data_IF_006863691946
#
_entry.id   IF_006863691946
#
_cell.length_a   1.000
_cell.length_b   1.000
_cell.length_c   1.000
_cell.angle_alpha   90.00
_cell.angle_beta   90.00
_cell.angle_gamma   90.00
#
_symmetry.space_group_name_H-M   'P 1'
#
loop_
_entity.id
_entity.type
_entity.pdbx_description
1 polymer ?
#
# COMPACT_ATOMS: atom_id res chain seq x y z
N UNK A 1 -13.84 -26.22 -11.05
CA UNK A 1 -14.70 -25.60 -10.74
C UNK A 1 -15.81 -26.51 -9.90
N UNK A 2 -16.49 -26.62 -8.73
CA UNK A 2 -17.71 -27.27 -8.76
C UNK A 2 -18.90 -26.65 -9.39
N UNK A 3 -20.19 -26.97 -9.31
CA UNK A 3 -21.41 -26.92 -9.50
C UNK A 3 -22.00 -25.34 -9.40
N UNK A 4 -21.39 -24.96 -8.15
CA UNK A 4 -21.36 -23.88 -7.49
C UNK A 4 -20.72 -22.42 -8.66
N UNK A 5 -19.29 -23.03 -9.09
CA UNK A 5 -18.52 -21.74 -10.14
C UNK A 5 -17.42 -21.54 -9.07
N UNK A 6 -17.81 -22.69 -8.00
CA UNK A 6 -16.49 -22.31 -7.22
C UNK A 6 -14.93 -23.05 -7.23
N UNK A 7 -13.89 -22.15 -7.43
CA UNK A 7 -12.58 -23.22 -7.37
C UNK A 7 -12.32 -24.76 -6.71
N UNK A 8 -12.40 -25.57 -7.28
CA UNK A 8 -11.95 -26.57 -6.61
C UNK A 8 -10.86 -26.92 -6.18
N UNK A 9 -10.02 -26.96 -7.23
CA UNK A 9 -8.40 -27.50 -7.84
C UNK A 9 -7.89 -26.27 -8.78
N UNK A 10 -6.89 -26.77 -8.44
CA UNK A 10 -5.41 -25.24 -9.34
C UNK A 10 -4.12 -26.19 -9.81
N UNK A 11 -4.02 -26.88 -11.21
CA UNK A 11 -3.03 -27.60 -11.37
C UNK A 11 -1.94 -26.12 -12.22
N UNK A 12 -0.71 -26.31 -11.59
CA UNK A 12 0.56 -25.08 -11.84
C UNK A 12 1.30 -26.77 -12.61
N UNK A 13 1.51 -26.53 -13.88
CA UNK A 13 2.80 -27.34 -14.54
C UNK A 13 4.05 -26.03 -15.35
N UNK A 14 5.20 -26.40 -14.45
CA UNK A 14 6.28 -25.82 -14.72
C UNK A 14 6.91 -26.23 -16.00
N UNK A 15 8.14 -25.59 -16.66
CA UNK A 15 9.18 -26.55 -17.37
C UNK A 15 10.44 -26.34 -17.23
N UNK A 16 11.33 -27.03 -17.24
CA UNK A 16 12.66 -27.01 -17.20
C UNK A 16 12.81 -26.98 -18.67
N UNK A 17 14.42 -26.43 -18.24
CA UNK A 17 15.00 -26.91 -19.45
C UNK A 17 15.74 -27.97 -19.61
N UNK A 18 15.70 -29.00 -18.75
CA UNK A 18 15.25 -30.44 -19.02
C UNK A 18 14.40 -31.40 -19.24
N UNK A 19 13.47 -30.75 -20.18
CA UNK A 19 12.14 -31.19 -20.45
C UNK A 19 11.22 -31.91 -19.09
N UNK A 20 12.01 -31.75 -17.73
CA UNK A 20 10.83 -32.29 -17.25
C UNK A 20 9.67 -31.25 -17.07
N UNK A 21 8.43 -31.52 -16.68
CA UNK A 21 6.77 -30.92 -16.51
C UNK A 21 6.51 -31.34 -14.79
N UNK A 22 7.57 -30.40 -14.05
CA UNK A 22 6.79 -30.47 -12.33
C UNK A 22 5.71 -29.98 -12.53
N UNK A 23 4.59 -30.90 -11.57
CA UNK A 23 2.99 -30.23 -10.88
C UNK A 23 3.26 -29.90 -9.86
N UNK A 24 2.62 -29.37 -9.55
CA UNK A 24 1.75 -28.75 -8.29
C UNK A 24 0.08 -28.86 -8.37
N UNK A 25 -0.07 -29.70 -7.66
CA UNK A 25 -2.25 -29.63 -7.58
C UNK A 25 -2.51 -28.70 -6.04
N UNK A 26 -3.16 -27.99 -5.72
CA UNK A 26 -3.54 -27.21 -4.97
C UNK A 26 -5.11 -27.80 -4.92
N UNK A 27 -5.83 -27.81 -4.08
CA UNK A 27 -7.32 -28.30 -3.55
C UNK A 27 -7.76 -26.92 -2.91
N UNK A 28 -9.09 -27.28 -2.81
CA UNK A 28 -9.70 -26.06 -2.34
C UNK A 28 -11.20 -26.78 -2.02
N UNK A 29 -11.59 -26.73 -0.41
CA UNK A 29 -12.69 -27.10 -0.02
C UNK A 29 -13.52 -25.30 0.75
N UNK A 30 -14.85 -25.45 0.30
CA UNK A 30 -16.05 -24.29 0.65
C UNK A 30 -16.64 -24.90 1.55
N UNK A 31 -17.56 -24.13 2.06
CA UNK A 31 -18.95 -24.29 2.58
C UNK A 31 -19.54 -23.83 1.64
N UNK A 32 -21.18 -23.75 1.98
CA UNK A 32 -22.02 -23.78 1.08
C UNK A 32 -22.25 -21.78 0.50
N UNK A 33 -21.51 -21.27 1.48
CA UNK A 33 -21.22 -19.81 0.90
C UNK A 33 -20.40 -19.25 0.43
N UNK A 34 -19.44 -20.40 0.02
CA UNK A 34 -17.95 -20.44 -0.73
C UNK A 34 -17.24 -19.93 -0.16
N UNK A 35 -17.10 -19.61 1.46
CA UNK A 35 -15.90 -19.24 2.61
C UNK A 35 -14.97 -20.52 2.07
N UNK A 36 -13.92 -19.95 2.12
CA UNK A 36 -12.98 -21.60 2.04
C UNK A 36 -12.73 -22.18 3.10
N UNK A 37 -12.58 -23.25 3.73
CA UNK A 37 -12.49 -24.08 5.10
C UNK A 37 -11.25 -24.55 4.88
N UNK A 38 -10.58 -25.16 3.65
CA UNK A 38 -9.18 -25.87 3.34
C UNK A 38 -8.80 -25.62 2.30
N UNK A 39 -7.62 -25.56 2.31
CA UNK A 39 -6.44 -25.67 1.50
C UNK A 39 -5.44 -26.52 1.31
N UNK A 40 -5.15 -27.23 0.35
CA UNK A 40 -4.36 -28.21 0.18
C UNK A 40 -3.25 -29.15 -0.75
N UNK A 41 -2.05 -29.31 -0.78
CA UNK A 41 -1.46 -29.81 -1.28
C UNK A 41 -0.16 -31.20 -0.84
N UNK A 42 0.27 -31.67 -1.73
CA UNK A 42 1.09 -32.80 -1.15
C UNK A 42 2.00 -32.64 -0.11
N UNK A 43 2.11 -31.36 0.00
CA UNK A 43 3.20 -30.70 1.38
C UNK A 43 2.44 -30.29 2.99
N UNK A 44 1.54 -29.77 2.68
CA UNK A 44 0.48 -29.25 3.70
C UNK A 44 -1.21 -29.30 3.50
N UNK A 45 -2.29 -29.45 4.58
CA UNK A 45 -3.77 -28.86 4.91
C UNK A 45 -3.37 -27.76 5.57
N UNK A 46 -4.30 -27.15 5.16
CA UNK A 46 -4.55 -25.16 5.81
C UNK A 46 -5.71 -25.43 6.39
N UNK A 47 -6.21 -25.48 7.22
CA UNK A 47 -7.58 -25.21 7.61
C UNK A 47 -8.08 -23.89 8.23
N UNK A 48 -9.44 -23.54 7.84
CA UNK A 48 -9.56 -22.03 7.99
C UNK A 48 -10.95 -22.10 8.68
N UNK A 49 -10.90 -21.51 10.10
CA UNK A 49 -12.12 -21.47 10.71
C UNK A 49 -12.54 -20.16 10.82
N UNK A 50 -14.26 -19.84 11.14
CA UNK A 50 -15.07 -18.21 10.98
C UNK A 50 -15.95 -18.07 12.32
N UNK A 51 -16.55 -17.77 12.54
CA UNK A 51 -17.18 -17.16 13.41
C UNK A 51 -18.90 -16.76 12.55
N UNK A 52 -19.92 -16.60 13.46
CA UNK A 52 -21.42 -16.70 12.84
C UNK A 52 -21.51 -15.45 11.84
N UNK A 53 -20.60 -14.50 11.85
CA UNK A 53 -20.55 -13.47 11.16
C UNK A 53 -19.31 -13.41 10.07
N UNK A 54 -18.77 -14.75 9.78
CA UNK A 54 -17.91 -14.91 8.35
C UNK A 54 -16.32 -14.17 8.61
N UNK A 55 -16.66 -13.94 9.91
CA UNK A 55 -14.64 -13.48 10.40
C UNK A 55 -14.04 -14.32 10.61
N UNK A 56 -13.05 -14.75 10.12
CA UNK A 56 -12.14 -15.50 9.79
C UNK A 56 -11.40 -15.59 11.53
N UNK A 57 -11.59 -16.95 12.19
CA UNK A 57 -10.88 -16.99 13.61
C UNK A 57 -9.63 -17.94 13.73
N UNK A 58 -9.44 -18.43 12.84
CA UNK A 58 -8.15 -18.92 12.63
C UNK A 58 -7.69 -19.31 11.02
N UNK A 59 -6.35 -19.58 11.21
CA UNK A 59 -5.88 -20.58 10.24
C UNK A 59 -5.05 -21.87 10.53
N UNK A 60 -4.69 -22.75 10.44
CA UNK A 60 -4.02 -23.98 10.77
C UNK A 60 -3.22 -24.74 9.66
N UNK A 61 -2.38 -24.31 9.65
CA UNK A 61 -1.38 -25.83 8.72
C UNK A 61 -1.08 -26.78 9.45
N UNK A 62 -1.19 -27.92 8.79
CA UNK A 62 -0.89 -29.41 9.27
C UNK A 62 0.23 -30.16 7.89
N UNK A 63 1.52 -30.00 8.20
CA UNK A 63 1.88 -30.48 7.56
C UNK A 63 2.07 -32.38 6.77
N UNK A 64 1.67 -32.93 6.19
CA UNK A 64 1.32 -33.93 5.28
C UNK A 64 3.20 -34.73 6.03
N UNK A 65 3.30 -35.76 5.60
CA UNK A 65 4.52 -37.09 6.13
C UNK A 65 5.25 -36.37 5.01
N UNK A 66 5.23 -36.18 3.99
CA UNK A 66 6.09 -35.44 2.88
C UNK A 66 6.24 -34.09 3.21
N UNK A 67 5.67 -33.09 3.84
CA UNK A 67 6.09 -31.79 3.76
C UNK A 67 6.69 -31.82 5.57
N UNK A 68 6.63 -32.73 6.28
CA UNK A 68 7.15 -32.49 7.25
C UNK A 68 9.21 -33.01 7.16
N UNK A 69 9.21 -33.74 5.64
CA UNK A 69 10.43 -34.11 5.04
C UNK A 69 11.26 -32.74 4.43
N UNK A 70 9.59 -32.23 3.69
CA UNK A 70 10.81 -30.78 3.47
C UNK A 70 10.80 -29.54 4.44
N UNK A 71 10.47 -30.15 5.72
CA UNK A 71 10.86 -28.78 6.97
C UNK A 71 9.47 -28.07 7.15
N UNK A 72 8.47 -28.55 5.99
CA UNK A 72 7.16 -28.04 6.75
C UNK A 72 6.57 -28.15 8.02
N UNK A 73 6.61 -27.07 8.68
CA UNK A 73 6.28 -27.35 10.28
C UNK A 73 4.65 -27.07 10.34
N UNK A 74 3.74 -27.65 11.89
CA UNK A 74 2.53 -27.18 12.20
C UNK A 74 2.90 -25.63 12.55
N UNK A 75 1.47 -24.70 11.94
CA UNK A 75 1.56 -23.15 12.73
C UNK A 75 -0.22 -22.85 12.31
N UNK A 76 0.10 -22.33 13.59
CA UNK A 76 -1.69 -21.70 13.80
C UNK A 76 -1.17 -19.69 14.30
N UNK A 77 -2.68 -19.40 13.55
CA UNK A 77 -2.81 -18.23 13.30
C UNK A 77 -4.24 -17.96 14.04
N UNK A 78 -4.37 -16.97 14.95
CA UNK A 78 -5.79 -17.25 15.55
C UNK A 78 -6.28 -15.42 15.80
N UNK A 79 -7.48 -15.28 15.34
CA UNK A 79 -7.92 -13.79 15.50
C UNK A 79 -8.81 -13.68 16.48
N UNK A 80 -9.12 -12.66 17.04
CA UNK A 80 -9.40 -12.06 17.57
C UNK A 80 -10.74 -10.64 17.49
N UNK A 81 -11.81 -10.55 17.64
CA UNK A 81 -12.65 -9.31 17.27
C UNK A 81 -13.54 -8.46 18.56
N UNK A 82 -13.90 -7.37 18.23
CA UNK A 82 -15.14 -6.72 19.54
C UNK A 82 -16.56 -6.80 19.07
N UNK A 83 -17.31 -6.32 19.42
CA UNK A 83 -18.73 -6.84 19.41
C UNK A 83 -19.01 -5.61 17.84
N UNK A 84 -18.46 -4.63 17.37
CA UNK A 84 -18.50 -4.18 15.94
C UNK A 84 -17.54 -4.53 14.77
N UNK A 85 -17.05 -5.82 14.82
CA UNK A 85 -16.29 -6.36 13.82
C UNK A 85 -14.55 -6.28 13.87
N UNK A 86 -14.30 -5.14 14.54
CA UNK A 86 -12.73 -4.57 14.87
C UNK A 86 -11.69 -5.90 15.41
N UNK A 87 -10.38 -6.14 14.00
CA UNK A 87 -9.89 -7.14 14.72
C UNK A 87 -8.84 -6.53 15.91
N UNK A 88 -9.32 -7.28 17.25
CA UNK A 88 -8.32 -6.71 18.39
C UNK A 88 -7.38 -7.47 19.15
N UNK A 89 -7.12 -8.93 18.35
CA UNK A 89 -5.82 -9.35 18.75
C UNK A 89 -5.74 -10.61 17.25
N UNK A 90 -4.19 -10.60 16.86
CA UNK A 90 -3.63 -11.52 16.10
C UNK A 90 -2.97 -12.17 16.61
N UNK A 91 -2.68 -13.83 16.81
CA UNK A 91 -1.39 -14.08 17.70
C UNK A 91 -1.00 -15.18 17.20
N UNK A 92 0.52 -15.65 17.17
CA UNK A 92 0.94 -16.44 16.31
C UNK A 92 2.05 -17.83 16.74
N UNK A 93 2.44 -18.33 16.61
CA UNK A 93 3.57 -19.00 17.75
C UNK A 93 4.98 -18.46 18.29
N UNK A 94 4.99 -16.75 17.14
CA UNK A 94 6.00 -15.93 17.40
C UNK A 94 5.38 -14.93 18.33
N UNK A 95 4.15 -14.91 18.84
CA UNK A 95 4.03 -13.72 19.41
C UNK A 95 2.31 -13.04 19.18
N UNK A 96 1.82 -12.09 19.83
CA UNK A 96 0.60 -11.24 19.56
C UNK A 96 0.36 -10.14 19.29
N UNK A 97 0.11 -9.65 18.52
CA UNK A 97 -0.34 -7.93 18.07
C UNK A 97 -1.52 -7.90 18.76
N UNK A 98 -2.12 -6.73 19.24
CA UNK A 98 -3.31 -6.34 20.11
C UNK A 98 -3.21 -5.01 19.74
N UNK A 99 -5.04 -4.62 19.09
CA UNK A 99 -5.32 -3.37 18.77
C UNK A 99 -6.53 -3.21 19.59
N UNK A 100 -6.22 -1.74 20.08
CA UNK A 100 -7.14 -0.58 20.97
C UNK A 100 -7.89 0.61 19.60
N UNK A 101 -9.32 0.74 19.87
CA UNK A 101 -9.35 1.90 19.06
C UNK A 101 -10.21 2.45 19.90
N UNK A 102 -10.66 3.48 19.63
CA UNK A 102 -11.89 4.98 20.31
C UNK A 102 -12.84 4.52 19.99
N UNK A 103 -13.68 5.48 20.24
CA UNK A 103 -15.21 5.27 20.17
C UNK A 103 -15.99 5.54 18.60
N UNK A 104 -14.76 6.39 17.81
CA UNK A 104 -14.99 6.99 16.43
C UNK A 104 -14.19 5.41 15.32
N UNK A 105 -13.55 4.46 15.94
CA UNK A 105 -12.96 3.37 15.15
C UNK A 105 -11.54 3.73 14.83
N UNK A 106 -10.94 4.92 15.12
CA UNK A 106 -9.70 4.50 14.91
C UNK A 106 -8.67 3.73 16.16
N UNK A 107 -7.65 3.13 15.01
CA UNK A 107 -6.79 2.17 16.08
C UNK A 107 -5.68 3.04 16.79
N UNK A 108 -5.89 3.79 18.38
CA UNK A 108 -5.08 3.84 18.87
C UNK A 108 -4.01 3.43 19.53
N UNK A 109 -3.60 2.20 19.92
CA UNK A 109 -2.78 1.14 20.19
C UNK A 109 -2.47 0.01 19.54
N UNK A 110 -1.03 0.28 18.85
CA UNK A 110 -0.98 -1.14 18.74
C UNK A 110 0.14 -1.77 19.18
N UNK A 111 0.11 -2.97 20.48
CA UNK A 111 1.19 -3.98 21.38
C UNK A 111 1.39 -4.46 20.65
N UNK A 112 2.75 -4.49 20.12
CA UNK A 112 3.79 -5.40 19.33
C UNK A 112 3.80 -6.94 20.46
N UNK A 113 4.54 -7.99 19.81
CA UNK A 113 4.81 -9.36 20.05
C UNK A 113 5.83 -9.07 21.12
N UNK A 114 6.70 -8.04 21.25
CA UNK A 114 7.69 -7.33 22.35
C UNK A 114 7.02 -6.79 23.26
N UNK A 115 5.74 -6.65 23.63
CA UNK A 115 5.05 -5.61 24.66
C UNK A 115 4.95 -4.03 24.33
N UNK A 116 6.11 -3.94 22.98
CA UNK A 116 5.99 -2.29 22.84
C UNK A 116 4.67 -1.58 22.40
N UNK A 117 4.67 -0.61 22.76
CA UNK A 117 3.24 -0.06 22.27
C UNK A 117 3.29 0.72 20.93
N UNK A 118 2.87 0.71 19.59
CA UNK A 118 3.14 1.87 18.89
C UNK A 118 1.57 2.65 18.95
N UNK A 119 1.72 4.09 19.38
CA UNK A 119 0.67 4.71 19.44
C UNK A 119 0.32 5.77 18.83
N UNK A 120 -1.02 5.54 18.17
CA UNK A 120 -1.35 6.71 17.37
C UNK A 120 -2.48 7.32 18.03
N UNK A 121 -1.95 8.89 17.66
CA UNK A 121 -2.98 9.88 18.62
C UNK A 121 -3.25 10.99 16.87
N UNK A 122 -5.31 11.32 17.39
CA UNK A 122 -5.56 12.12 16.39
C UNK A 122 -6.24 12.88 16.75
N UNK A 123 -6.58 14.29 16.53
CA UNK A 123 -7.38 15.15 16.90
C UNK A 123 -9.14 15.15 15.90
N UNK A 124 -9.92 15.71 16.30
CA UNK A 124 -10.81 16.02 15.21
C UNK A 124 -11.44 14.69 14.92
N UNK A 125 -11.76 14.85 13.77
CA UNK A 125 -12.85 13.32 13.12
C UNK A 125 -11.83 12.82 12.98
N UNK A 126 -10.78 12.54 12.94
CA UNK A 126 -9.61 10.91 12.72
C UNK A 126 -8.27 11.13 12.24
N UNK A 127 -8.09 12.55 12.22
CA UNK A 127 -6.81 13.08 12.10
C UNK A 127 -5.69 12.85 12.53
N UNK A 128 -4.93 11.73 12.07
CA UNK A 128 -3.92 11.10 12.84
C UNK A 128 -2.53 12.89 12.86
N UNK A 129 -2.07 12.65 14.13
CA UNK A 129 -1.30 13.67 14.39
C UNK A 129 -0.11 13.21 14.96
N UNK A 130 -0.02 11.98 15.47
CA UNK A 130 1.53 11.90 15.94
C UNK A 130 1.39 10.46 16.01
N UNK A 131 2.64 9.67 15.65
CA UNK A 131 2.77 8.60 16.02
C UNK A 131 4.39 8.05 16.86
N UNK A 132 4.01 7.24 17.79
CA UNK A 132 4.92 6.98 19.41
C UNK A 132 4.77 5.79 18.69
N UNK A 133 6.38 4.97 19.37
CA UNK A 133 6.58 3.99 20.05
C UNK A 133 6.83 4.09 21.59
N UNK A 134 6.22 3.76 22.60
CA UNK A 134 6.14 3.78 23.93
C UNK A 134 6.56 5.51 24.45
N UNK A 135 5.85 6.21 23.81
CA UNK A 135 6.28 7.50 23.57
C UNK A 135 7.16 8.36 23.24
N UNK A 136 8.26 7.26 22.74
CA UNK A 136 9.45 8.13 21.45
C UNK A 136 8.67 8.34 20.62
N UNK A 137 8.43 9.53 19.94
CA UNK A 137 7.97 10.06 19.00
C UNK A 137 8.73 9.70 17.82
N UNK A 138 7.56 8.99 16.81
CA UNK A 138 8.47 8.58 15.63
C UNK A 138 8.23 9.52 14.63
N UNK A 139 6.97 10.13 14.42
CA UNK A 139 6.00 11.09 13.32
C UNK A 139 5.23 11.91 13.72
N UNK A 140 5.36 12.88 13.41
CA UNK A 140 4.40 14.06 13.74
C UNK A 140 3.87 14.74 12.62
N UNK A 141 2.36 15.20 12.91
CA UNK A 141 1.86 15.71 11.55
C UNK A 141 0.47 17.06 11.68
N UNK A 142 1.29 18.39 11.08
CA UNK A 142 0.61 18.94 10.88
C UNK A 142 -0.98 19.45 10.07
N UNK A 143 -1.31 19.95 9.89
CA UNK A 143 -2.15 20.31 9.01
C UNK A 143 -2.85 21.76 8.69
N UNK A 144 -3.30 22.00 7.74
CA UNK A 144 -3.94 23.38 7.83
C UNK A 144 -5.60 23.66 8.43
N UNK A 145 -6.00 24.53 8.25
CA UNK A 145 -7.97 24.33 8.45
C UNK A 145 -8.13 23.55 7.80
N UNK A 146 -7.97 23.35 6.23
CA UNK A 146 -8.94 22.40 5.69
C UNK A 146 -8.27 20.82 5.76
N UNK A 147 -7.73 20.81 6.83
CA UNK A 147 -6.96 19.49 7.17
C UNK A 147 -6.16 18.79 5.85
N UNK A 148 -5.25 19.73 5.34
CA UNK A 148 -4.39 19.16 4.17
C UNK A 148 -3.03 18.67 5.13
N UNK A 149 -2.63 17.99 4.77
CA UNK A 149 -1.28 17.90 5.98
C UNK A 149 0.04 18.72 5.08
N UNK A 150 1.05 19.88 6.17
CA UNK A 150 1.27 20.94 5.66
C UNK A 150 2.86 20.42 6.22
N UNK A 151 3.23 18.96 7.37
CA UNK A 151 4.13 18.89 7.94
C UNK A 151 4.04 17.70 8.39
N UNK A 152 5.28 16.77 8.01
CA UNK A 152 5.35 15.77 8.83
C UNK A 152 6.99 15.24 9.09
N UNK A 153 7.06 14.64 10.64
CA UNK A 153 8.64 14.48 10.53
C UNK A 153 8.45 13.18 11.06
N UNK A 154 9.84 12.61 10.49
CA UNK A 154 10.44 11.42 9.92
C UNK A 154 11.72 11.14 10.70
N UNK A 155 11.34 10.76 12.27
CA UNK A 155 12.70 10.81 12.36
C UNK A 155 13.62 12.34 12.19
N UNK A 156 14.73 12.96 11.90
CA UNK A 156 15.35 13.68 11.89
C UNK A 156 14.57 14.79 10.62
N UNK A 157 14.29 13.96 9.91
CA UNK A 157 13.61 14.89 8.11
C UNK A 157 12.28 14.87 8.92
N UNK A 158 12.15 16.46 8.17
CA UNK A 158 10.88 16.67 7.93
C UNK A 158 10.47 17.46 6.91
N UNK A 159 9.04 16.53 5.97
CA UNK A 159 8.61 16.90 4.94
C UNK A 159 7.88 18.26 5.11
N UNK A 160 7.89 18.61 3.88
CA UNK A 160 6.75 19.97 3.99
C UNK A 160 6.01 20.01 2.51
N UNK A 161 4.59 20.22 2.63
CA UNK A 161 3.84 20.70 1.58
C UNK A 161 3.38 21.81 1.05
N UNK A 162 2.99 21.79 0.27
CA UNK A 162 1.64 23.02 -0.54
C UNK A 162 1.06 22.82 -1.43
N UNK A 163 -0.51 23.43 -1.06
CA UNK A 163 -1.06 23.33 -2.22
C UNK A 163 -1.47 24.46 -3.02
N UNK A 164 -2.36 24.34 -4.44
CA UNK A 164 -2.75 25.19 -5.20
C UNK A 164 -4.33 25.57 -4.38
N UNK A 165 -4.89 26.87 -5.30
CA UNK A 165 -5.96 27.13 -4.19
C UNK A 165 -7.03 26.06 -4.60
N UNK A 166 -6.96 25.14 -5.57
CA UNK A 166 -8.25 23.96 -5.84
C UNK A 166 -7.96 22.77 -4.81
N UNK A 167 -6.84 22.66 -3.99
CA UNK A 167 -6.03 21.83 -3.64
C UNK A 167 -5.01 20.64 -3.65
N UNK A 168 -4.91 20.67 -4.68
CA UNK A 168 -4.28 19.78 -5.63
C UNK A 168 -2.52 19.83 -5.17
N UNK A 169 -1.61 19.09 -4.96
CA UNK A 169 -0.04 19.47 -4.12
C UNK A 169 0.73 20.20 -5.27
N UNK A 170 1.02 21.81 -4.95
CA UNK A 170 1.82 22.30 -6.06
C UNK A 170 3.24 22.27 -5.61
N UNK A 171 3.89 21.57 -4.41
CA UNK A 171 4.97 21.45 -3.86
C UNK A 171 5.46 20.70 -2.81
N UNK A 172 6.26 20.40 -2.97
CA UNK A 172 6.72 19.69 -1.88
C UNK A 172 8.62 19.38 -1.24
N UNK A 173 8.93 19.55 -0.55
CA UNK A 173 10.00 19.52 -0.08
C UNK A 173 10.64 18.93 1.02
N UNK A 174 11.99 18.46 1.88
CA UNK A 174 12.28 17.51 3.00
C UNK A 174 13.52 18.79 3.46
N UNK A 175 13.66 18.52 4.49
CA UNK A 175 14.94 19.48 5.39
C UNK A 175 14.97 19.05 6.84
N UNK A 176 15.96 18.85 7.60
CA UNK A 176 16.05 18.98 8.59
C UNK A 176 16.60 20.03 9.83
N UNK A 177 15.24 20.86 9.25
CA UNK A 177 15.23 21.62 10.17
C UNK A 177 13.80 20.83 10.70
N UNK A 178 13.55 21.72 12.48
CA UNK A 178 12.45 20.47 13.30
C UNK A 178 11.27 21.38 12.70
N UNK A 179 9.65 21.15 12.97
CA UNK A 179 8.47 21.32 12.26
C UNK A 179 8.34 22.59 13.50
N UNK A 180 8.80 22.64 14.48
CA UNK A 180 8.59 24.40 15.53
C UNK A 180 8.87 25.06 14.78
N UNK A 181 10.07 25.23 13.93
CA UNK A 181 11.13 26.66 13.25
C UNK A 181 10.77 26.56 12.45
N UNK A 182 10.05 25.64 11.26
CA UNK A 182 9.16 26.00 10.12
C UNK A 182 7.74 26.39 10.45
N UNK A 183 6.99 25.99 11.59
CA UNK A 183 5.71 27.00 11.69
C UNK A 183 6.10 28.13 12.47
N UNK A 184 6.92 28.70 12.71
CA UNK A 184 7.07 30.23 12.76
C UNK A 184 8.01 30.77 11.62
N UNK A 185 7.84 30.01 10.44
CA UNK A 185 8.62 30.68 9.14
C UNK A 185 7.18 30.95 8.58
N UNK A 186 6.36 29.55 8.42
CA UNK A 186 5.47 29.92 7.57
C UNK A 186 4.07 30.54 8.13
N UNK A 187 4.47 31.81 8.36
CA UNK A 187 3.67 32.78 9.24
C UNK A 187 3.31 33.23 7.75
N UNK A 188 2.31 34.16 7.28
CA UNK A 188 2.08 34.60 6.15
C UNK A 188 2.46 36.02 5.77
N UNK A 189 2.57 37.07 7.66
CA UNK A 189 3.50 37.50 7.61
C UNK A 189 4.95 37.99 7.17
N UNK A 190 5.65 37.16 6.80
CA UNK A 190 6.78 36.45 6.83
C UNK A 190 7.03 35.27 5.24
N UNK A 191 7.53 36.33 4.40
CA UNK A 191 7.58 35.74 3.02
C UNK A 191 8.20 34.35 2.77
N UNK A 192 7.82 33.84 2.69
CA UNK A 192 8.64 32.53 2.83
C UNK A 192 9.67 32.16 1.43
N UNK A 193 9.80 33.01 1.07
CA UNK A 193 10.54 32.58 -0.43
C UNK A 193 12.07 32.00 -0.42
N UNK A 194 12.86 32.45 0.73
CA UNK A 194 13.66 31.28 1.03
C UNK A 194 13.83 29.73 2.11
N UNK A 195 12.28 29.20 1.91
CA UNK A 195 12.17 28.00 2.55
C UNK A 195 11.31 27.48 1.30
N UNK A 196 10.68 27.94 0.51
CA UNK A 196 9.59 26.80 -0.95
C UNK A 196 10.57 27.25 -1.66
N UNK A 197 11.83 28.17 -2.07
CA UNK A 197 12.00 27.94 -3.42
C UNK A 197 12.97 26.74 -3.77
N UNK A 198 12.93 25.93 -4.78
CA UNK A 198 13.17 24.77 -5.50
C UNK A 198 15.29 25.32 -5.34
N UNK A 199 15.07 26.35 -5.61
CA UNK A 199 16.78 26.71 -5.56
C UNK A 199 17.43 26.34 -4.70
N UNK A 200 16.99 26.42 -2.93
CA UNK A 200 18.33 26.65 -2.05
C UNK A 200 17.07 24.79 -0.79
N UNK A 201 16.86 24.42 -1.67
CA UNK A 201 16.44 22.60 -0.95
C UNK A 201 16.83 21.62 -2.26
N UNK A 202 17.38 20.52 -1.78
CA UNK A 202 18.05 19.53 -2.53
C UNK A 202 17.21 18.74 -2.61
N UNK A 203 16.39 18.35 -2.07
CA UNK A 203 14.92 17.36 -2.09
C UNK A 203 13.75 18.74 -2.27
N UNK A 204 13.66 19.01 -3.20
CA UNK A 204 12.35 19.83 -3.58
C UNK A 204 11.65 19.14 -5.00
N UNK A 205 10.10 19.41 -4.73
CA UNK A 205 9.64 18.53 -6.50
C UNK A 205 8.64 19.84 -6.45
N UNK A 206 8.43 20.24 -7.47
CA UNK A 206 7.17 20.76 -7.80
C UNK A 206 6.33 20.46 -8.71
N UNK A 207 5.23 20.82 -9.00
CA UNK A 207 4.26 19.81 -9.65
C UNK A 207 3.21 20.87 -10.76
N UNK A 208 3.11 21.33 -11.73
CA UNK A 208 2.18 21.48 -12.50
C UNK A 208 1.16 21.31 -12.99
N UNK A 209 -0.23 21.42 -13.30
CA UNK A 209 -1.24 20.97 -13.96
C UNK A 209 -2.05 22.11 -14.99
N UNK A 210 -2.46 21.38 -16.47
CA UNK A 210 -3.13 21.70 -17.38
C UNK A 210 -4.04 22.12 -16.62
N UNK A 211 -5.18 23.34 -17.46
CA UNK A 211 -6.79 23.63 -17.59
C UNK A 211 -7.28 22.46 -17.33
N UNK A 212 -7.59 21.55 -17.80
CA UNK A 212 -8.35 20.12 -17.28
C UNK A 212 -8.06 19.56 -15.66
N UNK A 213 -7.34 20.07 -15.54
CA UNK A 213 -6.78 19.66 -14.26
C UNK A 213 -5.62 18.65 -13.71
N UNK A 214 -4.93 18.03 -14.97
CA UNK A 214 -3.94 16.91 -15.16
C UNK A 214 -2.97 17.36 -15.00
N UNK A 215 -1.81 16.21 -14.43
CA UNK A 215 -0.65 16.74 -13.99
C UNK A 215 0.29 16.98 -15.37
N UNK A 216 0.51 17.99 -15.73
CA UNK A 216 1.41 18.54 -16.76
C UNK A 216 2.64 18.12 -16.80
N UNK A 217 3.35 18.61 -15.19
CA UNK A 217 5.06 18.61 -15.28
C UNK A 217 5.22 17.92 -13.56
N UNK A 218 5.99 17.58 -13.68
CA UNK A 218 6.98 17.56 -12.53
C UNK A 218 7.99 17.80 -12.80
N UNK A 219 8.55 19.04 -11.88
CA UNK A 219 10.08 19.95 -11.62
C UNK A 219 10.50 19.10 -9.72
N UNK A 220 11.58 17.81 -10.15
CA UNK A 220 12.35 17.32 -8.87
C UNK A 220 13.60 18.00 -9.20
N UNK A 221 14.70 18.05 -8.16
CA UNK A 221 15.54 18.45 -8.18
C UNK A 221 16.76 17.30 -8.63
N UNK A 222 16.25 15.86 -8.06
CA UNK A 222 17.33 14.91 -7.65
C UNK A 222 17.12 14.26 -8.85
N UNK A 223 15.34 13.72 -9.34
CA UNK A 223 15.40 13.45 -10.61
C UNK A 223 15.04 13.97 -12.05
N UNK A 224 15.04 15.45 -11.84
CA UNK A 224 14.69 16.09 -13.49
C UNK A 224 13.50 16.36 -13.54
N UNK A 225 13.32 16.46 -14.75
CA UNK A 225 11.73 17.01 -15.25
C UNK A 225 11.18 16.07 -16.22
N UNK A 226 9.93 15.77 -15.50
CA UNK A 226 9.02 15.25 -16.56
C UNK A 226 8.17 15.67 -16.77
N UNK A 227 7.74 15.44 -18.06
CA UNK A 227 6.04 16.12 -18.83
C UNK A 227 5.13 15.07 -18.85
N UNK A 228 4.16 14.92 -18.82
CA UNK A 228 3.06 14.25 -18.93
C UNK A 228 1.91 14.76 -20.29
N UNK A 229 1.34 13.88 -20.88
CA UNK A 229 0.26 14.46 -22.00
C UNK A 229 -0.84 13.25 -22.02
N UNK A 230 -1.65 13.90 -22.60
CA UNK A 230 -3.15 12.96 -22.30
C UNK A 230 -3.95 12.92 -23.56
N UNK A 231 -4.29 12.13 -23.40
CA UNK A 231 -5.79 12.35 -24.27
C UNK A 231 -6.60 13.25 -23.72
N UNK A 232 -8.19 13.31 -24.45
CA UNK A 232 -8.63 14.55 -24.20
C UNK A 232 -9.77 13.69 -23.09
N UNK A 233 -9.66 12.70 -22.78
CA UNK A 233 -10.51 11.53 -22.05
C UNK A 233 -9.88 11.26 -20.60
N UNK A 234 -8.80 12.01 -20.65
CA UNK A 234 -7.71 12.02 -19.54
C UNK A 234 -6.65 10.64 -19.26
N UNK A 235 -6.76 9.88 -20.32
CA UNK A 235 -6.00 8.69 -20.41
C UNK A 235 -4.50 9.17 -20.73
N UNK A 236 -3.58 8.83 -19.86
CA UNK A 236 -1.78 8.83 -20.22
C UNK A 236 -1.66 8.99 -21.62
N UNK A 237 -1.01 9.41 -22.25
CA UNK A 237 -0.45 9.13 -23.46
C UNK A 237 0.92 8.95 -23.70
N UNK A 238 1.87 10.18 -23.16
CA UNK A 238 3.14 9.62 -22.75
C UNK A 238 3.44 10.49 -21.33
N UNK A 239 4.86 9.71 -21.43
CA UNK A 239 5.66 10.42 -20.07
C UNK A 239 6.71 10.61 -20.28
N UNK A 240 7.44 11.43 -20.46
CA UNK A 240 8.77 12.23 -21.04
C UNK A 240 9.67 12.59 -20.10
N UNK A 241 10.76 11.66 -19.07
CA UNK A 241 12.02 12.58 -18.14
C UNK A 241 12.43 12.65 -18.85
N UNK A 242 12.47 14.32 -19.73
CA UNK A 242 13.57 14.63 -20.07
C UNK A 242 15.20 14.63 -19.96
N UNK A 243 15.95 14.33 -19.07
CA UNK A 243 17.20 14.09 -18.91
C UNK A 243 17.39 12.69 -18.42
N UNK A 244 16.71 11.49 -18.16
CA UNK A 244 17.11 10.33 -18.00
C UNK A 244 17.18 9.14 -18.68
N UNK A 245 15.88 8.78 -19.20
CA UNK A 245 15.50 8.24 -19.68
C UNK A 245 14.70 8.40 -21.38
N UNK A 246 14.57 7.10 -22.27
CA UNK A 246 13.28 7.40 -23.49
C UNK A 246 12.57 7.57 -23.02
N UNK A 247 10.89 8.69 -23.41
CA UNK A 247 9.80 8.54 -23.27
C UNK A 247 9.21 7.06 -23.52
N UNK A 248 7.98 6.75 -22.12
CA UNK A 248 6.98 5.92 -22.59
C UNK A 248 5.85 6.80 -23.10
N UNK A 249 5.34 5.80 -24.14
CA UNK A 249 4.28 5.94 -24.79
C UNK A 249 3.28 4.72 -23.98
N UNK A 250 1.70 5.65 -23.78
CA UNK A 250 1.01 4.21 -23.87
C UNK A 250 -0.30 4.49 -24.47
N UNK A 251 -0.88 3.06 -24.39
CA UNK A 251 -1.79 3.12 -25.84
C UNK A 251 -3.57 1.72 -24.64
N UNK A 252 -4.96 1.76 -25.36
CA UNK A 252 -5.53 1.49 -24.15
C UNK A 252 -6.36 0.74 -25.23
N UNK A 253 -7.11 -0.50 -24.62
CA UNK A 253 -7.77 -0.79 -25.64
C UNK A 253 -9.68 0.00 -25.66
N UNK A 254 -10.28 -0.67 -26.08
CA UNK A 254 -11.37 0.17 -25.71
C UNK A 254 -12.13 -0.14 -24.71
N UNK A 255 -11.80 -1.27 -23.78
CA UNK A 255 -11.75 -1.85 -22.05
C UNK A 255 -11.09 -0.78 -21.27
N UNK A 256 -10.35 0.04 -22.04
CA UNK A 256 -9.57 0.81 -21.39
C UNK A 256 -8.27 0.10 -20.15
N UNK A 257 -7.94 -1.36 -20.62
CA UNK A 257 -6.49 -2.02 -20.55
C UNK A 257 -5.78 -1.07 -21.22
N UNK A 258 -4.84 -1.45 -20.56
CA UNK A 258 -2.84 -0.74 -21.09
C UNK A 258 -2.57 -1.99 -21.75
N UNK A 259 -2.31 -1.58 -23.06
CA UNK A 259 -1.70 -2.21 -24.11
C UNK A 259 -0.10 -2.11 -24.19
N UNK A 260 0.40 -3.46 -23.81
CA UNK A 260 1.81 -3.55 -23.12
C UNK A 260 2.98 -3.84 -25.20
N UNK A 261 3.72 -2.88 -25.15
CA UNK A 261 4.88 -2.70 -26.07
C UNK A 261 5.79 -3.33 -25.61
N UNK A 262 6.05 -3.95 -24.68
CA UNK A 262 7.08 -4.91 -24.23
C UNK A 262 6.34 -6.53 -24.94
N UNK A 263 6.10 -6.48 -26.10
CA UNK A 263 5.93 -7.90 -26.88
C UNK A 263 6.84 -8.34 -26.83
N UNK A 264 7.85 -9.15 -26.49
CA UNK A 264 8.59 -9.66 -26.73
C UNK A 264 8.30 -10.69 -28.40
N UNK A 265 9.13 -11.22 -29.24
CA UNK A 265 8.84 -11.70 -30.56
C UNK A 265 7.57 -12.78 -30.43
N UNK A 266 7.34 -13.04 -29.19
CA UNK A 266 6.26 -14.28 -29.14
C UNK A 266 4.99 -14.09 -28.20
N UNK A 267 4.39 -13.23 -28.23
CA UNK A 267 3.36 -12.65 -27.69
C UNK A 267 2.48 -13.04 -28.28
N UNK A 268 1.86 -13.75 -29.56
CA UNK A 268 0.94 -14.50 -30.15
C UNK A 268 -0.52 -13.83 -29.21
N UNK A 269 -1.14 -12.81 -29.13
CA UNK A 269 -2.81 -13.06 -28.79
C UNK A 269 -3.56 -14.27 -30.06
N UNK A 270 -3.60 -14.99 -29.47
CA UNK A 270 -4.49 -15.61 -29.92
C UNK A 270 -6.30 -15.59 -29.78
N UNK A 271 -7.25 -15.29 -30.36
CA UNK A 271 -8.32 -15.22 -29.63
C UNK A 271 -9.18 -14.64 -28.59
N UNK A 272 -9.30 -13.57 -29.04
CA UNK A 272 -10.67 -13.28 -28.33
C UNK A 272 -11.82 -13.31 -29.13
N UNK A 273 -13.01 -14.25 -28.43
CA UNK A 273 -14.22 -14.82 -28.71
C UNK A 273 -14.94 -14.27 -27.47
#
# INVERSE_FOLDING_TARGET
YNLGGHLTQVEETGYSEKGERPQRSTYFERDSIGRLLARLNDDARQDFAYDDSDRLLSIQRKPTDRGRKLGVTAEKLEFAYDILGRLTKEASPQGALTYDYDTLGNLTTLTLPTGQHLNHLYYGSGHLHQLNLDGQLISDMERDDLHREIYRTQGKLTSCFGYDAVGRKAWQYATTLPAEKLSQIQNPLIKPERYVEHAYNSIHRRYEYDLAGELSRTLDKLRGEVSYEYEANGRLLEQNPKKRFEGEAFRYDAAGNRLNFNTSRFDHVKDNR
#
